data_IF_891540798702
#
_entry.id   IF_891540798702
#
_cell.length_a   1.000
_cell.length_b   1.000
_cell.length_c   1.000
_cell.angle_alpha   90.00
_cell.angle_beta   90.00
_cell.angle_gamma   90.00
#
_symmetry.space_group_name_H-M   'P 1'
#
loop_
_entity.id
_entity.type
_entity.pdbx_description
1 polymer ?
#
# COMPACT_ATOMS: atom_id res chain seq x y z
N UNK A 1 4.82 6.82 -13.57
CA UNK A 1 4.09 8.38 -12.39
C UNK A 1 4.13 7.64 -10.87
N UNK A 2 4.65 8.76 -9.88
CA UNK A 2 4.86 8.50 -8.42
C UNK A 2 3.07 8.79 -7.98
N UNK A 3 2.62 7.66 -7.38
CA UNK A 3 1.72 7.02 -6.69
C UNK A 3 1.56 7.18 -5.20
N UNK A 4 0.67 8.00 -4.40
CA UNK A 4 1.06 7.41 -2.56
C UNK A 4 -0.22 6.97 -2.39
N UNK A 5 -0.45 5.38 -1.73
CA UNK A 5 -1.17 4.81 -1.41
C UNK A 5 -0.79 4.56 0.19
N UNK A 6 -2.71 4.70 0.83
CA UNK A 6 -2.57 4.45 2.11
C UNK A 6 -3.26 3.15 2.50
N UNK A 7 -2.60 1.76 3.32
CA UNK A 7 -3.04 0.84 3.62
C UNK A 7 -3.09 0.86 4.78
N UNK A 8 -4.44 0.11 5.31
CA UNK A 8 -3.89 -0.76 6.61
C UNK A 8 -3.41 -1.74 6.48
N UNK A 9 -2.52 -2.35 7.43
CA UNK A 9 -1.41 -3.60 7.48
C UNK A 9 -2.46 -4.59 8.14
N UNK A 10 -3.06 -5.48 7.37
CA UNK A 10 -4.54 -6.55 7.85
C UNK A 10 -3.30 -7.78 7.17
N UNK A 11 -3.02 -9.04 7.75
CA UNK A 11 -2.87 -10.20 7.55
C UNK A 11 -3.71 -10.85 7.47
N UNK A 12 -5.08 -10.22 8.01
CA UNK A 12 -6.08 -10.87 7.61
C UNK A 12 -6.90 -11.13 6.63
N UNK A 13 -6.54 -9.78 6.02
CA UNK A 13 -7.10 -9.61 4.44
C UNK A 13 -5.78 -9.61 3.32
N UNK A 14 -4.59 -10.30 3.60
CA UNK A 14 -3.62 -10.90 2.75
C UNK A 14 -3.20 -9.29 2.39
N UNK A 15 -2.93 -8.81 2.66
CA UNK A 15 -2.36 -7.55 3.09
C UNK A 15 -1.03 -6.90 3.74
N UNK A 16 -0.12 -7.54 3.36
CA UNK A 16 1.33 -7.76 3.86
C UNK A 16 1.82 -6.70 4.07
N UNK A 17 2.91 -6.45 4.95
CA UNK A 17 3.98 -5.29 4.92
C UNK A 17 4.23 -5.36 3.80
N UNK A 18 4.59 -4.21 2.63
CA UNK A 18 5.58 -4.25 2.07
C UNK A 18 6.77 -4.30 1.89
N UNK A 19 7.75 -4.70 0.34
CA UNK A 19 8.57 -4.54 0.54
C UNK A 19 9.07 -3.92 -0.48
N UNK A 20 10.25 -2.75 -0.36
CA UNK A 20 11.18 -2.44 -1.58
C UNK A 20 11.27 -3.20 -2.58
N UNK A 21 10.85 -2.47 -3.60
CA UNK A 21 10.93 -2.98 -4.97
C UNK A 21 10.30 -4.08 -5.44
N UNK A 22 9.04 -4.30 -4.20
CA UNK A 22 8.33 -5.28 -4.63
C UNK A 22 7.06 -4.46 -6.13
N UNK A 23 6.59 -5.54 -6.62
CA UNK A 23 5.41 -5.32 -8.21
C UNK A 23 3.88 -5.67 -7.28
N UNK A 24 3.12 -4.52 -7.24
CA UNK A 24 1.86 -4.69 -6.56
C UNK A 24 1.35 -4.37 -7.55
N UNK A 25 -0.12 -4.71 -7.19
CA UNK A 25 -1.29 -4.53 -8.61
C UNK A 25 -2.24 -4.04 -7.78
N UNK A 26 -3.30 -2.80 -8.45
CA UNK A 26 -4.45 -2.37 -7.71
C UNK A 26 -5.46 -1.89 -8.83
N UNK A 27 -6.58 -2.55 -8.33
CA UNK A 27 -7.52 -2.60 -8.66
C UNK A 27 -8.45 -1.24 -8.36
N UNK A 28 -9.12 -0.10 -9.17
CA UNK A 28 -9.45 1.55 -8.74
C UNK A 28 -10.38 1.89 -9.84
N UNK A 29 -11.68 1.97 -9.20
CA UNK A 29 -12.69 2.44 -10.29
C UNK A 29 -13.06 1.88 -11.63
N UNK A 30 -12.82 0.06 -11.33
CA UNK A 30 -12.59 -0.45 -12.63
C UNK A 30 -11.59 -1.04 -13.58
N UNK A 31 -10.05 0.29 -13.35
CA UNK A 31 -9.06 0.27 -13.78
C UNK A 31 -8.34 -0.72 -13.12
N UNK A 32 -7.32 -1.27 -13.92
CA UNK A 32 -6.08 -1.93 -13.29
C UNK A 32 -4.60 -1.43 -13.39
N UNK A 33 -3.80 -1.31 -12.28
CA UNK A 33 -2.18 -0.79 -12.79
C UNK A 33 -1.68 -1.24 -11.75
N UNK A 34 -0.39 -1.05 -12.42
CA UNK A 34 0.82 -1.60 -11.46
C UNK A 34 1.88 -0.68 -11.37
N UNK A 35 2.64 -1.07 -10.11
CA UNK A 35 4.16 0.01 -10.05
C UNK A 35 5.08 -0.68 -8.66
N UNK A 36 6.21 -0.43 -9.04
CA UNK A 36 7.43 -0.73 -8.33
C UNK A 36 7.12 -0.05 -6.76
N UNK A 37 7.19 -0.49 -5.56
CA UNK A 37 7.25 0.09 -4.49
C UNK A 37 8.31 0.70 -4.36
N UNK A 38 8.61 2.45 -3.80
CA UNK A 38 10.12 2.66 -3.64
C UNK A 38 10.21 3.64 -2.59
N UNK A 39 8.76 3.56 -1.11
CA UNK A 39 9.01 3.76 -0.62
C UNK A 39 8.08 3.43 0.85
N UNK A 40 8.32 2.84 2.10
CA UNK A 40 7.34 2.77 2.94
C UNK A 40 7.70 3.12 4.29
N UNK A 41 6.18 3.79 4.95
CA UNK A 41 6.31 4.26 5.99
C UNK A 41 5.12 3.74 6.66
N UNK A 42 5.84 2.83 7.80
CA UNK A 42 4.59 2.74 9.04
C UNK A 42 4.43 3.53 9.91
N UNK A 43 2.67 3.64 10.13
CA UNK A 43 2.50 4.02 11.17
C UNK A 43 1.77 2.98 12.21
N UNK A 44 1.97 3.02 13.81
CA UNK A 44 0.87 2.75 14.75
C UNK A 44 -0.35 3.72 15.54
N UNK A 45 -1.19 3.56 15.30
CA UNK A 45 -1.80 4.43 16.33
C UNK A 45 -3.00 3.80 16.85
N UNK A 46 -3.39 4.58 17.76
CA UNK A 46 -4.57 3.74 19.06
C UNK A 46 -5.89 4.33 18.48
N UNK A 47 -6.67 3.38 18.33
CA UNK A 47 -8.27 3.35 17.92
C UNK A 47 -8.51 2.85 19.18
N UNK A 48 -9.86 3.58 19.73
CA UNK A 48 -10.48 3.13 20.57
C UNK A 48 -9.60 1.87 21.92
N UNK A 49 -8.32 2.34 22.01
CA UNK A 49 -7.55 1.79 23.06
C UNK A 49 -6.78 0.37 22.13
N UNK A 50 -7.50 0.08 20.38
CA UNK A 50 -6.74 -0.77 20.05
C UNK A 50 -5.64 -0.10 18.91
N UNK A 51 -4.69 -1.03 19.10
CA UNK A 51 -3.28 -0.91 17.92
C UNK A 51 -4.66 -0.86 16.50
N UNK A 52 -4.18 0.26 15.80
CA UNK A 52 -4.24 0.34 14.18
C UNK A 52 -2.99 0.68 13.53
N UNK A 53 -2.54 -0.74 12.86
CA UNK A 53 -1.64 -0.15 12.13
C UNK A 53 -1.71 -0.15 10.61
N UNK A 54 -0.97 0.87 9.67
CA UNK A 54 -1.32 1.84 8.33
C UNK A 54 0.10 1.51 7.75
N UNK A 55 0.39 1.40 6.39
CA UNK A 55 1.47 1.51 5.64
C UNK A 55 1.10 2.60 4.75
N UNK A 56 1.82 3.78 4.24
CA UNK A 56 1.59 4.62 3.06
C UNK A 56 2.99 4.24 2.25
N UNK A 57 2.57 3.82 0.62
CA UNK A 57 2.88 3.18 -0.17
C UNK A 57 3.67 4.66 -0.68
N UNK A 58 4.64 4.70 -1.42
CA UNK A 58 5.07 5.24 -2.40
C UNK A 58 5.41 4.42 -3.32
N UNK A 59 5.12 4.71 -4.78
CA UNK A 59 5.33 3.79 -5.95
C UNK A 59 5.22 4.59 -7.18
N UNK A 60 6.06 4.08 -8.03
CA UNK A 60 6.51 4.39 -9.39
C UNK A 60 5.84 3.30 -9.96
N UNK A 61 4.26 3.97 -10.84
CA UNK A 61 3.82 3.54 -11.77
C UNK A 61 3.92 3.28 -13.01
N UNK A 62 4.16 1.88 -13.59
CA UNK A 62 4.75 1.78 -15.41
C UNK A 62 3.13 1.28 -15.69
N UNK A 63 2.46 0.58 -15.47
CA UNK A 63 1.70 -0.03 -16.54
C UNK A 63 -0.06 0.20 -15.76
N UNK A 64 -0.72 0.19 -16.77
CA UNK A 64 -2.10 0.20 -16.70
C UNK A 64 -2.67 1.48 -17.29
N UNK A 65 -4.19 1.92 -17.41
CA UNK A 65 -4.46 2.88 -18.42
C UNK A 65 -5.51 3.88 -16.56
#
# INVERSE_FOLDING_TARGET
KIETVTLPWAEKYQLPLASLGAVWAFTEAGKTWQGVIKGIQVEVTLDNNAPVVTQTLTIDRYMGD
#
